data_IF_263686371435
#
_entry.id   IF_263686371435
#
_cell.length_a   1.000
_cell.length_b   1.000
_cell.length_c   1.000
_cell.angle_alpha   90.00
_cell.angle_beta   90.00
_cell.angle_gamma   90.00
#
_symmetry.space_group_name_H-M   'P 1'
#
loop_
_entity.id
_entity.type
_entity.pdbx_description
1 polymer ?
#
# COMPACT_ATOMS: atom_id res chain seq x y z
N UNK A 1 -2.69 20.63 18.60
CA UNK A 1 -3.38 21.09 17.32
C UNK A 1 -2.87 21.51 16.50
N UNK A 2 -2.02 21.88 16.09
CA UNK A 2 -1.11 21.96 15.04
C UNK A 2 -0.89 21.09 14.30
N UNK A 3 0.26 19.82 14.89
CA UNK A 3 0.52 18.74 14.41
C UNK A 3 -0.46 18.46 13.38
N UNK A 4 -1.55 18.05 14.25
CA UNK A 4 -2.63 17.26 13.49
C UNK A 4 -3.31 17.72 12.40
N UNK A 5 -3.34 19.18 12.10
CA UNK A 5 -3.67 20.27 10.88
C UNK A 5 -2.87 20.18 10.24
N UNK A 6 -1.30 20.50 10.53
CA UNK A 6 -0.54 19.91 9.35
C UNK A 6 -0.56 18.69 8.66
N UNK A 7 -0.13 17.88 9.31
CA UNK A 7 -0.46 16.53 8.63
C UNK A 7 -1.45 16.13 7.84
N UNK A 8 -3.16 16.23 8.41
CA UNK A 8 -4.22 16.34 7.44
C UNK A 8 -3.96 17.01 6.24
N UNK A 9 -3.34 18.21 6.38
CA UNK A 9 -3.46 19.37 5.41
C UNK A 9 -2.20 18.27 4.02
N UNK A 10 -0.67 18.38 4.55
CA UNK A 10 0.18 17.79 3.86
C UNK A 10 -0.30 16.17 3.22
N UNK A 11 -1.47 15.22 3.89
CA UNK A 11 -1.44 14.21 3.91
C UNK A 11 -2.64 14.12 2.34
N UNK A 12 -3.95 15.19 2.42
CA UNK A 12 -4.25 15.57 1.40
C UNK A 12 -3.40 16.28 0.50
N UNK A 13 -2.87 17.10 0.31
CA UNK A 13 -1.89 17.60 -0.83
C UNK A 13 -1.03 16.73 -1.68
N UNK A 14 -0.43 15.85 -0.63
CA UNK A 14 0.41 15.07 -1.28
C UNK A 14 -0.33 13.79 -2.60
N UNK A 15 -1.15 13.30 -1.35
CA UNK A 15 -2.40 12.34 -2.41
C UNK A 15 -2.61 13.27 -3.51
N UNK A 16 -2.97 14.43 -3.86
CA UNK A 16 -3.87 15.28 -4.55
C UNK A 16 -2.95 15.57 -6.31
N UNK A 17 -1.58 16.26 -5.75
CA UNK A 17 -0.29 16.79 -6.12
C UNK A 17 0.88 15.71 -6.57
N UNK A 18 1.40 14.42 -5.64
CA UNK A 18 2.27 14.25 -5.16
C UNK A 18 3.16 14.93 -4.55
N UNK A 19 4.00 14.52 -3.88
CA UNK A 19 4.90 15.05 -2.51
C UNK A 19 6.27 15.80 -3.12
N UNK A 20 6.55 15.61 -4.41
CA UNK A 20 7.52 16.58 -5.02
C UNK A 20 6.98 17.91 -5.26
N UNK A 21 5.45 18.10 -5.62
CA UNK A 21 5.24 19.45 -6.17
C UNK A 21 4.69 20.29 -5.16
N UNK A 22 4.37 20.04 -3.83
CA UNK A 22 3.79 20.41 -2.83
C UNK A 22 5.08 21.22 -1.87
N UNK A 23 5.27 22.37 -1.49
CA UNK A 23 6.16 23.26 -1.11
C UNK A 23 5.47 23.24 0.68
N UNK A 24 6.49 23.58 1.54
CA UNK A 24 6.13 24.01 2.88
C UNK A 24 5.70 25.35 3.13
N UNK A 25 5.29 26.27 2.04
CA UNK A 25 4.24 27.35 1.76
C UNK A 25 2.91 26.99 1.22
N UNK A 26 2.72 25.92 0.54
CA UNK A 26 1.39 25.97 0.40
C UNK A 26 0.51 25.04 1.55
N UNK A 27 1.60 24.35 2.42
CA UNK A 27 0.82 23.75 3.90
C UNK A 27 0.54 24.32 4.40
N UNK A 28 1.32 25.73 4.63
CA UNK A 28 1.07 26.59 5.59
C UNK A 28 -0.09 27.73 5.04
N UNK A 29 -0.35 28.26 3.96
CA UNK A 29 -1.25 28.71 3.42
C UNK A 29 -2.73 27.79 3.75
N UNK A 30 -2.59 26.80 3.45
CA UNK A 30 -3.70 25.86 3.84
C UNK A 30 -3.93 25.58 4.90
N UNK A 31 -3.01 24.68 5.83
CA UNK A 31 -3.73 25.26 6.69
C UNK A 31 -3.75 26.24 7.93
N UNK A 32 -3.05 27.07 7.82
CA UNK A 32 -3.05 28.31 8.07
C UNK A 32 -2.21 28.30 9.32
N UNK A 33 -1.43 27.13 9.57
CA UNK A 33 -0.05 27.15 10.78
C UNK A 33 1.16 27.96 9.95
N UNK A 34 1.72 29.71 10.97
CA UNK A 34 2.68 29.88 10.30
C UNK A 34 3.91 28.75 10.20
N UNK A 35 4.96 29.16 9.10
CA UNK A 35 5.20 28.37 8.65
C UNK A 35 6.89 27.82 9.56
N UNK A 36 6.97 29.16 10.39
CA UNK A 36 7.96 28.85 11.79
C UNK A 36 7.40 27.55 12.66
N UNK A 37 6.25 27.77 12.97
CA UNK A 37 5.60 26.38 13.92
C UNK A 37 5.77 25.26 12.84
N UNK A 38 5.37 25.06 11.72
CA UNK A 38 5.51 24.22 11.00
C UNK A 38 6.69 23.79 10.77
N UNK A 39 8.13 24.13 10.62
CA UNK A 39 9.30 24.28 10.76
C UNK A 39 10.10 23.25 12.19
N UNK A 40 9.05 24.03 13.68
CA UNK A 40 9.26 23.45 14.82
C UNK A 40 8.87 22.38 14.91
N UNK A 41 7.58 21.91 14.10
CA UNK A 41 7.14 20.58 14.45
C UNK A 41 7.83 19.18 13.46
N UNK A 42 8.19 19.87 12.56
CA UNK A 42 8.58 19.09 11.09
C UNK A 42 10.30 19.66 10.51
N UNK A 43 11.34 19.06 11.37
CA UNK A 43 12.31 19.93 11.02
C UNK A 43 12.47 19.67 9.44
N UNK A 44 12.35 19.54 8.29
CA UNK A 44 12.09 19.48 6.97
C UNK A 44 10.52 19.01 6.59
N UNK A 45 10.39 19.21 5.03
CA UNK A 45 9.66 18.13 4.09
C UNK A 45 9.18 16.94 4.12
N UNK A 46 11.19 16.51 4.10
CA UNK A 46 10.99 15.11 3.84
C UNK A 46 10.67 14.26 5.17
N UNK A 47 11.08 14.67 6.53
CA UNK A 47 10.40 14.49 7.81
C UNK A 47 8.93 14.21 7.56
N UNK A 48 8.19 15.33 7.70
CA UNK A 48 6.42 15.32 7.28
C UNK A 48 6.12 14.72 5.99
N UNK A 49 6.74 14.34 5.19
CA UNK A 49 6.56 13.00 4.00
C UNK A 49 6.85 11.78 4.68
N UNK A 50 7.85 11.51 5.14
CA UNK A 50 7.77 10.45 6.37
C UNK A 50 6.83 10.40 7.44
N UNK A 51 6.73 10.82 8.15
CA UNK A 51 5.71 11.09 9.26
C UNK A 51 4.23 10.89 8.49
N UNK A 52 3.95 11.72 7.47
CA UNK A 52 2.34 10.83 6.50
C UNK A 52 3.02 9.64 5.93
N UNK A 53 3.69 9.02 5.60
CA UNK A 53 3.47 7.88 5.54
C UNK A 53 3.72 7.39 6.51
N UNK A 54 4.25 7.17 7.56
CA UNK A 54 4.34 6.23 8.63
C UNK A 54 2.78 6.23 8.95
N UNK A 55 1.55 6.98 9.37
CA UNK A 55 0.64 7.28 9.58
C UNK A 55 -0.49 6.16 8.73
N UNK A 56 -0.01 6.60 7.22
CA UNK A 56 -0.82 6.02 6.47
C UNK A 56 -0.43 4.38 6.58
N UNK A 57 0.67 3.82 7.03
CA UNK A 57 0.69 2.68 7.07
C UNK A 57 0.04 2.03 8.02
N UNK A 58 -0.08 2.66 8.93
CA UNK A 58 -0.82 2.47 10.61
C UNK A 58 -2.36 2.14 9.92
N UNK A 59 -2.73 2.85 9.32
CA UNK A 59 -4.21 3.30 8.95
C UNK A 59 -4.46 2.20 8.07
N UNK A 60 -3.90 2.20 6.97
CA UNK A 60 -4.05 1.04 5.88
C UNK A 60 -4.11 -0.61 6.39
N UNK A 61 -3.51 -0.49 6.73
CA UNK A 61 -3.02 -2.03 7.56
C UNK A 61 -4.51 -1.99 8.49
N UNK A 62 -4.42 -1.32 9.28
CA UNK A 62 -5.56 -1.52 10.23
C UNK A 62 -7.08 -1.54 9.36
N UNK A 63 -7.06 -0.56 8.67
CA UNK A 63 -8.15 -0.76 7.66
C UNK A 63 -8.65 -2.02 7.00
N UNK A 64 -7.65 -2.57 6.22
CA UNK A 64 -7.34 -4.30 5.37
C UNK A 64 -7.68 -5.08 6.64
N UNK A 65 -6.74 -5.26 7.18
CA UNK A 65 -7.79 -6.53 8.54
C UNK A 65 -8.74 -6.44 9.49
N UNK A 66 -9.24 -4.68 9.49
CA UNK A 66 -10.61 -4.93 10.00
C UNK A 66 -11.67 -5.74 8.76
N UNK A 67 -11.42 -5.00 7.41
CA UNK A 67 -12.65 -5.37 6.61
C UNK A 67 -12.91 -7.10 6.35
N UNK A 68 -11.26 -7.55 6.46
CA UNK A 68 -11.43 -8.86 6.37
C UNK A 68 -11.72 -9.85 7.65
N UNK A 69 -11.64 -9.25 8.46
CA UNK A 69 -12.44 -10.04 9.86
C UNK A 69 -13.82 -9.56 10.14
N UNK A 70 -14.34 -8.48 9.05
CA UNK A 70 -15.77 -8.47 9.13
C UNK A 70 -16.49 -8.83 7.95
N UNK A 71 -15.70 -9.32 7.11
CA UNK A 71 -16.56 -9.91 5.47
C UNK A 71 -16.05 -11.69 5.09
N UNK A 72 -15.17 -12.36 5.80
CA UNK A 72 -14.98 -13.25 5.72
C UNK A 72 -14.59 -14.43 7.33
N UNK A 73 -14.96 -15.66 6.99
CA UNK A 73 -15.05 -16.42 7.87
C UNK A 73 -14.41 -17.91 7.78
N UNK A 74 -14.12 -17.40 6.57
CA UNK A 74 -12.96 -18.80 6.35
C UNK A 74 -11.92 -18.10 5.65
N UNK A 75 -10.42 -19.11 5.94
CA UNK A 75 -8.92 -18.90 5.13
C UNK A 75 -8.95 -18.13 3.47
N UNK A 76 -9.65 -18.67 3.27
CA UNK A 76 -9.41 -18.73 1.34
C UNK A 76 -10.35 -17.39 0.98
N UNK A 77 -11.80 -17.24 1.87
CA UNK A 77 -12.72 -16.08 1.72
C UNK A 77 -12.03 -14.74 2.45
N UNK A 78 -11.10 -14.66 3.14
CA UNK A 78 -10.28 -14.11 3.40
C UNK A 78 -9.34 -13.22 2.82
N UNK A 79 -8.70 -14.47 1.89
CA UNK A 79 -7.51 -13.79 1.33
C UNK A 79 -8.52 -12.89 -0.15
N UNK A 80 -9.53 -13.58 -0.80
CA UNK A 80 -10.50 -13.07 -1.33
C UNK A 80 -10.84 -11.82 -1.12
N UNK A 81 -11.32 -11.18 0.45
CA UNK A 81 -11.72 -10.10 0.49
C UNK A 81 -10.97 -9.05 1.07
N UNK A 82 -9.65 -9.20 0.54
CA UNK A 82 -8.68 -8.29 0.75
C UNK A 82 -9.02 -7.60 -0.70
N UNK A 83 -9.59 -8.48 -1.84
CA UNK A 83 -9.41 -7.65 -3.04
C UNK A 83 -11.00 -6.96 -3.18
N UNK A 84 -11.97 -7.28 -2.09
CA UNK A 84 -13.38 -6.74 -2.13
C UNK A 84 -12.68 -5.36 -1.16
N UNK A 85 -12.45 -5.50 -0.53
CA UNK A 85 -11.65 -4.42 -0.02
C UNK A 85 -11.06 -3.08 -0.86
N UNK A 86 -9.46 -3.58 -1.81
CA UNK A 86 -9.66 -2.92 -2.77
C UNK A 86 -10.67 -2.15 -3.71
N UNK A 87 -11.20 -2.55 -4.14
CA UNK A 87 -12.54 -2.44 -4.95
C UNK A 87 -13.28 -1.04 -4.23
N UNK A 88 -13.63 -1.84 -3.08
CA UNK A 88 -14.72 -0.74 -2.02
C UNK A 88 -13.03 0.77 -1.96
N UNK A 89 -11.89 1.14 -1.79
CA UNK A 89 -10.90 2.17 -1.68
C UNK A 89 -10.60 2.39 -3.30
N UNK A 90 -10.34 2.12 -4.25
CA UNK A 90 -10.43 2.07 -5.70
C UNK A 90 -11.56 3.34 -5.97
N UNK A 91 -12.84 2.72 -5.14
CA UNK A 91 -14.07 3.88 -5.63
C UNK A 91 -14.23 5.19 -5.25
N UNK A 92 -13.09 5.47 -4.10
CA UNK A 92 -13.65 5.96 -3.61
C UNK A 92 -12.64 7.35 -4.55
N UNK A 93 -13.28 8.38 -4.25
CA UNK A 93 -13.04 10.16 -5.35
C UNK A 93 -11.82 10.32 -4.85
N UNK A 94 -11.14 9.97 -3.58
CA UNK A 94 -9.42 10.73 -3.76
C UNK A 94 -8.53 9.52 -3.87
N UNK A 95 -9.18 8.38 -4.26
CA UNK A 95 -8.08 7.49 -4.94
C UNK A 95 -7.44 7.93 -6.30
N UNK A 96 -5.99 7.13 -6.25
CA UNK A 96 -4.54 8.27 -6.75
C UNK A 96 -3.36 7.36 -7.18
N UNK A 97 -4.06 5.86 -7.04
CA UNK A 97 -2.74 4.50 -6.45
C UNK A 97 -2.19 4.50 -5.63
N UNK A 98 -1.33 4.06 -5.18
CA UNK A 98 -1.22 3.41 -3.91
C UNK A 98 0.20 4.59 -3.67
N UNK A 99 -0.29 5.20 -2.56
CA UNK A 99 0.46 6.43 -1.92
C UNK A 99 2.52 5.88 -2.18
N UNK A 100 2.35 4.72 -1.28
CA UNK A 100 3.89 4.61 -0.78
C UNK A 100 4.60 4.08 -2.71
N UNK A 101 3.86 3.80 -3.12
CA UNK A 101 4.95 3.84 -5.30
C UNK A 101 4.86 4.84 -5.52
N UNK A 102 3.96 5.77 -5.75
CA UNK A 102 4.38 7.34 -6.31
C UNK A 102 4.84 7.85 -5.07
N UNK A 103 5.29 8.12 -3.84
CA UNK A 103 6.05 8.77 -3.00
C UNK A 103 7.63 7.72 -3.63
N UNK A 104 7.35 6.71 -3.47
CA UNK A 104 8.69 6.30 -3.66
C UNK A 104 9.37 6.37 -5.21
N UNK A 105 8.49 6.42 -5.85
CA UNK A 105 9.17 6.78 -8.01
C UNK A 105 9.27 8.48 -7.55
N UNK A 106 8.62 9.34 -6.92
CA UNK A 106 9.19 10.50 -6.67
C UNK A 106 10.57 11.02 -5.94
N UNK A 107 10.73 10.20 -4.77
CA UNK A 107 11.75 10.52 -4.18
C UNK A 107 12.70 9.10 -3.04
N UNK A 108 12.13 8.21 -3.57
CA UNK A 108 12.96 7.08 -3.66
C UNK A 108 14.36 6.87 -3.90
N UNK A 109 14.98 7.55 -4.75
CA UNK A 109 16.20 7.63 -5.36
C UNK A 109 17.06 8.91 -4.73
N UNK A 110 16.33 9.39 -3.86
CA UNK A 110 16.46 10.96 -3.05
C UNK A 110 16.82 11.00 -1.64
N UNK A 111 15.97 9.84 -0.85
CA UNK A 111 15.30 9.89 0.33
C UNK A 111 15.70 8.32 0.81
N UNK A 112 16.31 7.93 1.55
CA UNK A 112 16.69 6.71 2.11
C UNK A 112 15.41 6.29 3.10
N UNK A 113 14.75 7.43 3.62
CA UNK A 113 13.53 7.61 4.59
C UNK A 113 12.40 7.13 3.81
N UNK A 114 12.55 7.66 2.81
CA UNK A 114 11.08 7.43 2.08
C UNK A 114 10.69 6.03 1.16
N UNK A 115 12.23 5.80 0.79
CA UNK A 115 12.28 4.12 -0.19
C UNK A 115 12.35 3.18 1.54
N UNK A 116 12.67 3.20 2.83
CA UNK A 116 13.04 2.49 3.60
C UNK A 116 11.29 2.34 4.26
N UNK A 117 10.79 3.47 4.43
CA UNK A 117 9.17 3.34 4.81
C UNK A 117 8.64 2.53 3.88
N UNK A 118 8.57 2.65 2.89
CA UNK A 118 7.90 2.07 2.01
C UNK A 118 8.13 0.81 1.40
N UNK A 119 9.60 -0.07 1.28
CA UNK A 119 9.94 -1.40 1.90
C UNK A 119 9.11 -1.44 2.89
N UNK A 120 9.19 -1.46 4.16
CA UNK A 120 8.80 -1.95 5.32
C UNK A 120 7.01 -1.98 5.41
N UNK A 121 6.39 -1.13 4.40
CA UNK A 121 5.26 -1.11 4.24
C UNK A 121 4.76 -2.24 3.37
N UNK A 122 5.73 -2.44 2.22
CA UNK A 122 5.70 -3.30 1.12
C UNK A 122 5.77 -4.92 1.82
N UNK A 123 6.60 -5.27 2.86
CA UNK A 123 6.83 -6.39 3.63
C UNK A 123 5.56 -6.78 4.28
N UNK A 124 5.24 -6.05 4.86
CA UNK A 124 4.09 -5.97 6.12
C UNK A 124 3.01 -6.26 5.21
N UNK A 125 2.48 -5.73 4.26
CA UNK A 125 1.26 -6.37 3.27
C UNK A 125 1.55 -7.98 2.78
N UNK A 126 2.94 -8.21 2.43
CA UNK A 126 3.46 -9.57 2.50
C UNK A 126 3.33 -10.09 3.42
N UNK A 127 3.64 -9.99 4.22
CA UNK A 127 3.40 -10.32 5.74
C UNK A 127 1.72 -10.94 6.22
N UNK A 128 1.54 -10.12 6.17
CA UNK A 128 0.08 -10.40 6.22
C UNK A 128 -0.78 -11.33 5.06
N UNK A 129 -0.20 -11.32 3.82
CA UNK A 129 -0.83 -12.36 2.80
C UNK A 129 -0.08 -13.70 3.40
N UNK A 130 1.15 -14.03 3.55
CA UNK A 130 1.71 -14.92 4.14
C UNK A 130 0.76 -15.53 5.72
N UNK A 131 0.47 -14.87 6.21
CA UNK A 131 -0.30 -15.50 7.26
C UNK A 131 -1.95 -15.80 6.92
N UNK A 132 -2.50 -15.15 5.93
CA UNK A 132 -3.65 -15.66 5.28
C UNK A 132 -3.65 -16.91 4.72
N UNK A 133 -2.26 -16.89 3.92
CA UNK A 133 -2.28 -17.69 3.32
C UNK A 133 -1.59 -19.74 3.95
N UNK A 134 -0.71 -19.37 4.97
CA UNK A 134 -0.85 -20.24 6.06
C UNK A 134 -2.37 -20.86 6.70
N UNK A 135 -2.71 -19.56 7.11
CA UNK A 135 -4.00 -20.55 7.25
C UNK A 135 -5.40 -21.18 6.66
N UNK A 136 -5.10 -20.84 5.35
CA UNK A 136 -5.83 -21.83 4.08
C UNK A 136 -4.77 -22.61 3.63
N UNK A 137 -3.88 -23.22 4.33
CA UNK A 137 -3.17 -24.80 4.13
C UNK A 137 -2.50 -24.42 2.70
N UNK A 138 -1.88 -23.33 1.81
CA UNK A 138 -1.41 -22.85 0.74
C UNK A 138 -0.17 -23.01 0.46
N UNK A 139 0.47 -23.03 -0.55
CA UNK A 139 2.20 -22.83 -0.42
C UNK A 139 2.41 -21.20 -0.14
N UNK A 140 3.71 -21.45 0.91
CA UNK A 140 4.08 -19.92 0.97
C UNK A 140 4.27 -18.85 0.05
N UNK A 141 4.90 -19.56 -1.27
CA UNK A 141 5.25 -18.60 -2.58
C UNK A 141 4.09 -17.63 -2.72
N UNK A 142 2.84 -18.33 -2.55
CA UNK A 142 1.22 -17.59 -3.01
C UNK A 142 1.34 -15.99 -2.19
N UNK A 143 1.65 -16.07 -1.43
CA UNK A 143 1.82 -14.88 -0.38
C UNK A 143 2.67 -14.07 -1.28
N UNK A 144 3.23 -14.13 -2.24
CA UNK A 144 4.35 -13.67 -2.70
C UNK A 144 3.25 -13.06 -4.15
N UNK A 145 2.94 -14.17 -4.89
CA UNK A 145 2.51 -13.89 -6.17
C UNK A 145 0.95 -13.13 -5.80
N UNK A 146 0.37 -13.01 -4.63
CA UNK A 146 -0.48 -12.02 -4.19
C UNK A 146 -0.41 -10.72 -3.98
N UNK A 147 0.72 -10.96 -3.01
CA UNK A 147 1.03 -8.97 -3.52
C UNK A 147 1.58 -8.69 -4.54
N UNK A 148 2.37 -9.45 -5.58
CA UNK A 148 2.57 -8.78 -6.78
C UNK A 148 1.06 -8.30 -7.64
N UNK A 149 0.46 -8.73 -7.66
CA UNK A 149 -1.03 -9.07 -7.82
C UNK A 149 -1.87 -7.95 -7.56
N UNK A 150 -1.92 -7.36 -6.13
CA UNK A 150 -2.25 -6.49 -5.48
C UNK A 150 -1.56 -5.42 -5.87
N UNK A 151 -0.18 -4.77 -5.78
CA UNK A 151 0.36 -3.79 -6.28
C UNK A 151 0.26 -3.63 -7.94
N UNK A 152 0.36 -4.46 -9.16
CA UNK A 152 -0.09 -4.46 -10.37
C UNK A 152 -1.98 -3.89 -10.53
N UNK A 153 -2.60 -4.72 -9.54
CA UNK A 153 -3.91 -3.75 -9.62
C UNK A 153 -4.23 -2.75 -8.80
N UNK A 154 -3.42 -1.79 -7.69
CA UNK A 154 -3.63 -0.61 -7.61
C UNK A 154 -2.98 0.62 -8.67
N UNK A 155 -2.05 -0.30 -9.01
CA UNK A 155 -1.56 0.66 -9.96
C UNK A 155 -1.98 0.96 -11.23
N UNK A 156 -2.87 -0.18 -11.89
CA UNK A 156 -3.67 -0.29 -12.99
C UNK A 156 -4.84 1.01 -12.92
N UNK A 157 -5.46 0.58 -11.75
CA UNK A 157 -6.70 1.35 -11.02
C UNK A 157 -6.12 2.92 -11.30
N UNK A 158 -5.14 3.10 -10.77
CA UNK A 158 -4.88 4.43 -10.76
C UNK A 158 -4.77 4.93 -11.79
N UNK A 159 -4.11 4.36 -12.80
CA UNK A 159 -3.46 4.87 -14.24
C UNK A 159 -5.27 4.99 -14.95
N UNK A 160 -5.89 3.85 -14.92
CA UNK A 160 -6.99 4.06 -15.99
C UNK A 160 -8.12 4.44 -15.02
N UNK A 161 -8.30 4.82 -14.08
CA UNK A 161 -9.81 5.39 -13.14
C UNK A 161 -10.49 4.84 -13.14
N UNK A 162 -10.51 2.85 -13.11
CA UNK A 162 -11.50 2.02 -12.66
C UNK A 162 -11.13 1.39 -11.52
N UNK A 163 -12.16 1.20 -10.90
CA UNK A 163 -12.10 0.22 -9.78
C UNK A 163 -12.14 -1.34 -10.07
N UNK A 164 -12.69 -1.58 -11.32
CA UNK A 164 -13.31 -3.02 -11.56
C UNK A 164 -11.64 -3.66 -11.79
N UNK A 165 -10.61 -3.12 -12.05
CA UNK A 165 -9.02 -3.76 -11.89
C UNK A 165 -9.49 -4.44 -10.52
N UNK A 166 -9.65 -4.12 -9.32
CA UNK A 166 -9.98 -5.57 -8.25
C UNK A 166 -10.65 -6.31 -8.54
N UNK A 167 -11.86 -6.39 -9.35
CA UNK A 167 -12.40 -7.60 -9.57
C UNK A 167 -11.76 -8.70 -10.27
N UNK A 168 -10.78 -8.03 -11.40
CA UNK A 168 -10.11 -8.63 -12.50
C UNK A 168 -8.86 -9.50 -11.44
N UNK A 169 -8.58 -8.51 -10.58
CA UNK A 169 -6.93 -9.51 -9.73
C UNK A 169 -7.77 -10.10 -8.52
N UNK A 170 -9.12 -10.38 -8.06
CA UNK A 170 -9.71 -10.94 -7.33
C UNK A 170 -9.94 -12.49 -8.16
N UNK A 171 -10.28 -12.39 -9.08
CA UNK A 171 -10.58 -13.65 -10.62
C UNK A 171 -9.39 -14.22 -10.61
N UNK A 172 -8.39 -13.50 -10.87
CA UNK A 172 -6.89 -14.24 -10.86
C UNK A 172 -6.34 -14.77 -9.40
N UNK A 173 -6.65 -14.45 -8.37
CA UNK A 173 -6.09 -14.65 -7.27
C UNK A 173 -6.76 -16.11 -7.02
N UNK A 174 -8.07 -15.94 -7.11
CA UNK A 174 -9.25 -17.20 -7.21
C UNK A 174 -8.16 -18.25 -7.71
N UNK A 175 -8.24 -18.18 -8.97
CA UNK A 175 -7.08 -19.36 -10.40
C UNK A 175 -6.30 -20.07 -9.40
N UNK A 176 -5.37 -18.57 -9.02
CA UNK A 176 -4.08 -18.72 -8.14
C UNK A 176 -4.15 -19.59 -6.97
N UNK A 177 -5.45 -19.82 -6.07
CA UNK A 177 -5.37 -20.44 -5.05
C UNK A 177 -6.22 -21.95 -5.45
N UNK A 178 -6.92 -22.23 -6.16
CA UNK A 178 -7.21 -23.12 -6.87
C UNK A 178 -6.26 -23.99 -7.28
N UNK A 179 -5.51 -23.33 -8.23
CA UNK A 179 -4.23 -24.26 -8.86
C UNK A 179 -3.12 -24.51 -7.83
N UNK A 180 -2.96 -23.93 -6.46
CA UNK A 180 -2.14 -24.19 -6.07
C UNK A 180 -2.71 -24.83 -4.52
N UNK A 181 -3.86 -25.67 -4.46
CA UNK A 181 -4.35 -26.57 -3.64
C UNK A 181 -4.64 -27.83 -4.36
N UNK A 182 -5.02 -27.91 -5.54
CA UNK A 182 -4.88 -29.23 -6.02
C UNK A 182 -3.40 -30.02 -6.06
N UNK A 183 -4.35 -31.82 -5.75
CA UNK A 183 -2.96 -32.49 -6.20
C UNK A 183 -1.85 -32.23 -6.91
N UNK A 184 -1.30 -31.66 -7.96
CA UNK A 184 -0.55 -31.59 -8.49
C UNK A 184 0.42 -30.27 -8.25
N UNK A 185 0.17 -29.75 -7.48
CA UNK A 185 1.30 -28.42 -7.31
C UNK A 185 2.68 -28.78 -6.84
N UNK A 186 2.72 -29.71 -6.59
CA UNK A 186 4.27 -29.80 -6.68
C UNK A 186 5.25 -29.90 -7.99
N UNK A 187 5.01 -29.59 -8.54
CA UNK A 187 5.52 -29.81 -9.83
C UNK A 187 6.12 -28.53 -10.59
N UNK A 188 5.98 -27.10 -10.51
CA UNK A 188 6.69 -26.42 -10.98
C UNK A 188 7.63 -25.36 -9.97
N UNK A 189 9.23 -25.49 -10.23
CA UNK A 189 10.45 -25.33 -9.29
C UNK A 189 10.03 -23.44 -9.83
N UNK A 190 9.82 -22.72 -9.36
CA UNK A 190 9.89 -21.41 -9.32
C UNK A 190 11.66 -21.49 -9.44
N UNK A 191 12.34 -19.82 -10.34
CA UNK A 191 13.38 -19.71 -10.39
C UNK A 191 13.76 -18.93 -8.93
N UNK A 192 14.64 -19.54 -7.96
CA UNK A 192 15.11 -18.46 -7.00
C UNK A 192 14.95 -17.04 -6.68
N UNK A 193 14.82 -16.55 -5.89
CA UNK A 193 14.28 -14.94 -5.37
C UNK A 193 15.67 -14.50 -5.78
N UNK A 194 15.76 -13.02 -6.74
CA UNK A 194 16.60 -12.46 -7.26
C UNK A 194 17.08 -12.17 -5.82
N UNK A 195 18.75 -12.29 -5.79
CA UNK A 195 19.50 -11.66 -4.98
C UNK A 195 19.53 -10.00 -5.04
N UNK A 196 19.66 -9.15 -3.70
CA UNK A 196 19.17 -8.04 -4.26
C UNK A 196 20.53 -7.31 -4.63
N UNK A 197 20.92 -6.35 -5.11
CA UNK A 197 21.66 -5.99 -6.01
C UNK A 197 22.54 -5.37 -5.48
N UNK A 198 23.88 -6.14 -5.49
CA UNK A 198 25.12 -5.42 -4.12
C UNK A 198 24.90 -4.19 -4.38
N UNK A 199 26.01 -3.93 -3.24
CA UNK A 199 26.18 -2.64 -3.29
C UNK A 199 27.44 -1.77 -3.91
#
# INVERSE_FOLDING_TARGET
MDRVRIMRVADALFNERGVHAVDMATIRDISGVPLKRIYATFASKDELIHEVLRQRDIDARAAIVRYVDSHADAPVDSILAVFDYLYNWFSQPEFRGCFFINAFGEMGSVSDRIADITRVHKCAVTDYFSELVAAAGLPADVADQLSILVNGAMATAGIFATPETAHQAKAIARLLIDASGGPDAGRTGMPAPLAPAGA
#
